data_IF_434909892518
#
_entry.id   IF_434909892518
#
_cell.length_a   1.000
_cell.length_b   1.000
_cell.length_c   1.000
_cell.angle_alpha   90.00
_cell.angle_beta   90.00
_cell.angle_gamma   90.00
#
_symmetry.space_group_name_H-M   'P 1'
#
loop_
_entity.id
_entity.type
_entity.pdbx_description
1 polymer ?
#
# COMPACT_ATOMS: atom_id res chain seq x y z
N UNK A 1 12.21 3.80 -5.87
CA UNK A 1 13.29 2.78 -5.99
C UNK A 1 13.02 0.96 -5.74
N UNK A 2 13.30 0.29 -7.06
CA UNK A 2 12.32 -1.31 -6.63
C UNK A 2 13.95 -2.40 -6.10
N UNK A 3 13.43 -3.38 -5.06
CA UNK A 3 14.56 -3.79 -4.91
C UNK A 3 13.55 -5.06 -5.05
N UNK A 4 12.97 -5.08 -5.11
CA UNK A 4 11.98 -6.79 -5.97
C UNK A 4 12.55 -7.57 -7.69
N UNK A 5 12.18 -8.69 -7.90
CA UNK A 5 12.10 -9.15 -8.36
C UNK A 5 11.78 -9.34 -9.92
N UNK A 6 12.06 -9.71 -11.31
CA UNK A 6 11.71 -8.89 -12.59
C UNK A 6 9.81 -8.90 -12.43
N UNK A 7 9.60 -10.43 -12.16
CA UNK A 7 7.63 -10.35 -12.13
C UNK A 7 7.11 -9.36 -11.66
N UNK A 8 7.35 -8.46 -10.28
CA UNK A 8 6.65 -7.70 -10.41
C UNK A 8 7.17 -6.51 -10.01
N UNK A 9 8.28 -6.17 -10.42
CA UNK A 9 8.69 -5.10 -11.36
C UNK A 9 7.73 -4.80 -12.73
N UNK A 10 7.74 -5.41 -13.40
CA UNK A 10 6.64 -5.73 -14.87
C UNK A 10 5.44 -5.32 -14.00
N UNK A 11 4.83 -6.02 -13.02
CA UNK A 11 3.29 -5.74 -12.65
C UNK A 11 3.42 -4.03 -11.50
N UNK A 12 4.64 -3.27 -11.13
CA UNK A 12 4.61 -2.32 -10.79
C UNK A 12 4.68 -0.89 -11.89
N UNK A 13 5.21 -1.42 -12.82
CA UNK A 13 5.65 -0.37 -13.97
C UNK A 13 3.69 -0.54 -14.88
N UNK A 14 3.11 -1.79 -14.72
CA UNK A 14 1.91 -1.64 -15.12
C UNK A 14 0.87 -0.93 -14.25
N UNK A 15 1.22 -1.20 -12.87
CA UNK A 15 0.53 -0.04 -11.94
C UNK A 15 0.86 1.28 -12.09
N UNK A 16 1.97 1.73 -12.30
CA UNK A 16 2.45 3.00 -12.63
C UNK A 16 1.73 3.46 -14.02
N UNK A 17 1.83 2.99 -14.86
CA UNK A 17 0.54 3.19 -16.45
C UNK A 17 -1.14 3.06 -15.74
N UNK A 18 -1.51 2.51 -14.58
CA UNK A 18 -2.63 2.61 -14.68
C UNK A 18 -2.91 4.21 -13.89
N UNK A 19 -1.91 4.42 -12.73
CA UNK A 19 -1.91 5.94 -11.99
C UNK A 19 -1.72 6.80 -12.72
N UNK A 20 -0.96 6.71 -13.72
CA UNK A 20 -0.74 7.81 -15.24
C UNK A 20 -1.57 8.22 -15.63
N UNK A 21 -2.55 7.15 -16.29
CA UNK A 21 -4.06 7.39 -17.00
C UNK A 21 -5.22 7.82 -16.12
N UNK A 22 -4.81 8.06 -14.75
CA UNK A 22 -6.31 7.50 -14.39
C UNK A 22 -6.02 8.60 -13.40
N UNK A 23 -5.27 9.44 -12.94
CA UNK A 23 -4.93 10.27 -12.02
C UNK A 23 -3.83 11.24 -12.39
N UNK A 24 -3.89 12.37 -11.61
CA UNK A 24 -2.46 13.50 -12.01
C UNK A 24 -1.05 12.62 -11.31
N UNK A 25 -1.13 11.77 -10.52
CA UNK A 25 -0.02 11.33 -9.93
C UNK A 25 1.05 10.43 -11.14
N UNK A 26 2.41 10.84 -10.93
CA UNK A 26 3.39 10.19 -11.12
C UNK A 26 4.79 9.23 -10.50
N UNK A 27 4.41 8.26 -10.92
CA UNK A 27 5.00 7.70 -10.08
C UNK A 27 7.22 7.59 -10.84
N UNK A 28 7.73 8.19 -10.40
CA UNK A 28 8.89 7.64 -11.15
C UNK A 28 10.02 6.65 -10.36
N UNK A 29 10.61 6.21 -11.03
CA UNK A 29 11.52 5.70 -10.83
C UNK A 29 13.10 6.34 -10.26
N UNK A 30 13.49 5.79 -9.41
CA UNK A 30 15.26 6.51 -8.51
C UNK A 30 16.06 5.41 -8.66
N UNK A 31 17.08 5.53 -8.67
CA UNK A 31 18.28 4.62 -8.50
C UNK A 31 18.04 4.27 -6.90
N UNK A 32 18.83 3.16 -6.69
CA UNK A 32 19.02 2.99 -5.20
C UNK A 32 19.76 3.38 -4.73
N UNK A 33 19.45 3.71 -3.26
CA UNK A 33 20.22 5.32 -2.75
C UNK A 33 19.52 4.74 -0.81
N UNK A 34 20.69 4.64 0.11
CA UNK A 34 19.51 4.85 1.44
C UNK A 34 19.52 5.89 1.65
N UNK A 35 19.43 7.18 1.20
CA UNK A 35 18.86 8.70 1.66
C UNK A 35 17.56 8.74 1.71
N UNK A 36 16.58 8.99 3.03
CA UNK A 36 15.10 8.61 2.63
C UNK A 36 14.40 10.19 2.05
N UNK A 37 13.00 9.99 1.59
CA UNK A 37 12.23 10.88 0.72
C UNK A 37 11.73 9.89 -0.44
N UNK A 38 11.91 9.00 -0.50
CA UNK A 38 11.37 7.84 -1.67
C UNK A 38 10.77 6.46 -0.90
N UNK A 39 9.64 6.53 -1.54
CA UNK A 39 9.27 5.04 -1.92
C UNK A 39 10.20 3.72 -1.81
N UNK A 40 10.21 2.81 -1.07
CA UNK A 40 11.37 1.59 -1.33
C UNK A 40 10.45 0.62 -1.81
N UNK A 41 10.37 -0.07 -2.56
CA UNK A 41 9.70 -1.57 -3.24
C UNK A 41 10.50 -2.51 -2.66
N UNK A 42 9.79 -3.59 -1.69
CA UNK A 42 10.81 -4.90 -1.45
C UNK A 42 10.18 -6.08 -1.68
N UNK A 43 11.23 -6.96 -1.61
CA UNK A 43 10.62 -8.35 -1.14
C UNK A 43 10.86 -8.73 0.35
N UNK A 44 10.17 -8.15 1.38
CA UNK A 44 10.63 -8.74 2.95
C UNK A 44 10.30 -9.51 3.56
N UNK A 45 9.16 -10.79 2.66
CA UNK A 45 8.52 -11.49 3.30
C UNK A 45 7.46 -11.11 4.35
N UNK A 46 6.73 -9.73 4.37
CA UNK A 46 6.13 -9.61 5.37
C UNK A 46 4.60 -9.39 4.96
N UNK A 47 4.46 -9.65 3.69
CA UNK A 47 2.72 -9.83 3.56
C UNK A 47 2.79 -8.90 1.98
N UNK A 48 1.68 -7.86 2.06
CA UNK A 48 1.57 -7.24 1.17
C UNK A 48 1.62 -5.92 2.07
N UNK A 49 1.96 -4.86 2.63
CA UNK A 49 1.59 -3.42 2.78
C UNK A 49 2.35 -2.58 2.66
N UNK A 50 2.07 -1.06 3.22
CA UNK A 50 2.56 0.02 3.13
C UNK A 50 2.41 0.83 4.35
N UNK A 51 2.80 1.96 4.38
CA UNK A 51 2.07 2.98 5.94
C UNK A 51 1.20 4.15 4.78
N UNK A 52 0.72 4.64 6.15
CA UNK A 52 -0.21 5.53 4.87
C UNK A 52 -0.18 6.82 4.64
N UNK A 53 0.20 7.11 3.73
CA UNK A 53 1.19 8.80 3.47
C UNK A 53 2.78 8.49 3.31
N UNK A 54 3.22 9.30 3.24
CA UNK A 54 4.48 9.76 3.22
C UNK A 54 5.59 10.11 4.65
N UNK A 55 6.36 9.31 5.13
CA UNK A 55 7.14 9.49 6.49
C UNK A 55 7.94 10.56 6.12
N UNK A 56 8.09 11.15 7.13
CA UNK A 56 9.53 11.79 7.14
C UNK A 56 10.78 11.12 8.03
N UNK A 57 11.80 11.59 7.71
CA UNK A 57 13.29 11.25 8.67
C UNK A 57 13.26 9.43 8.54
N UNK A 58 11.83 8.75 7.67
CA UNK A 58 12.37 7.22 7.73
C UNK A 58 12.17 6.55 6.46
N UNK A 59 12.30 5.37 6.07
CA UNK A 59 11.96 4.51 4.91
C UNK A 59 10.50 4.57 4.44
N UNK A 60 10.09 4.59 3.22
CA UNK A 60 8.98 5.00 3.14
C UNK A 60 8.96 3.50 2.26
N UNK A 61 8.23 2.24 3.02
CA UNK A 61 8.27 0.60 2.43
C UNK A 61 6.89 0.26 2.14
N UNK A 62 6.73 0.16 0.52
CA UNK A 62 6.33 -1.05 0.04
C UNK A 62 6.47 -2.24 0.45
N UNK A 63 5.97 -3.34 0.54
CA UNK A 63 5.93 -5.03 1.02
C UNK A 63 5.49 -5.12 -0.16
N UNK A 64 6.01 -6.02 -1.12
CA UNK A 64 5.15 -7.16 -2.26
C UNK A 64 6.14 -8.14 -1.99
N UNK A 65 5.49 -9.19 -1.09
CA UNK A 65 5.92 -10.80 -1.22
C UNK A 65 5.38 -11.01 -2.46
N UNK A 66 5.68 -12.46 -2.52
CA UNK A 66 6.01 -13.02 -4.18
C UNK A 66 4.08 -13.39 -4.30
N UNK A 67 3.49 -13.70 -3.07
CA UNK A 67 1.93 -13.34 -3.59
C UNK A 67 1.09 -12.40 -3.49
N UNK A 68 2.18 -10.85 -3.49
CA UNK A 68 1.62 -9.52 -3.46
C UNK A 68 1.97 -9.55 -5.33
N UNK A 69 2.17 -10.54 -6.11
CA UNK A 69 2.01 -9.54 -7.72
C UNK A 69 0.95 -9.56 -8.83
N UNK A 70 0.04 -9.52 -7.66
CA UNK A 70 -1.13 -9.03 -8.65
C UNK A 70 -1.68 -7.38 -8.96
N UNK A 71 -1.98 -7.16 -10.06
CA UNK A 71 -2.13 -5.55 -10.18
C UNK A 71 -2.79 -5.09 -8.71
N UNK A 72 -3.99 -5.29 -8.55
CA UNK A 72 -4.89 -4.99 -7.68
C UNK A 72 -3.82 -5.31 -6.46
N UNK A 73 -3.23 -6.19 -5.78
CA UNK A 73 -2.76 -5.85 -4.95
C UNK A 73 -1.40 -4.46 -4.76
N UNK A 74 -0.73 -4.20 -6.19
CA UNK A 74 0.56 -3.58 -6.11
C UNK A 74 -0.15 -1.92 -5.95
N UNK A 75 -1.32 -1.77 -6.85
CA UNK A 75 -2.23 -0.33 -6.64
C UNK A 75 -2.21 -0.11 -5.43
N UNK A 76 -3.52 -1.43 -4.51
CA UNK A 76 -4.04 -0.96 -3.54
C UNK A 76 -2.72 -0.63 -2.18
N UNK A 77 -1.24 -1.00 -2.19
CA UNK A 77 -0.29 -0.81 -1.70
C UNK A 77 0.77 0.40 -2.12
N UNK A 78 0.55 1.36 -3.12
CA UNK A 78 0.64 2.22 -3.91
C UNK A 78 -0.63 3.53 -3.12
N UNK A 79 -1.56 2.65 -3.18
CA UNK A 79 -2.84 3.94 -2.23
C UNK A 79 -2.60 4.19 -0.80
N UNK A 80 -1.96 3.13 -0.42
CA UNK A 80 -1.35 3.15 0.92
C UNK A 80 -0.15 4.36 0.96
N UNK A 81 0.68 3.90 0.38
CA UNK A 81 1.55 5.12 0.33
C UNK A 81 1.30 6.36 -0.20
N UNK A 82 0.98 6.89 -1.01
CA UNK A 82 -0.09 8.44 -1.25
C UNK A 82 -0.63 8.40 -0.15
N UNK A 83 -1.70 7.64 0.57
CA UNK A 83 -1.98 8.76 2.01
C UNK A 83 -3.48 7.70 2.21
N UNK A 84 -4.18 6.88 1.18
CA UNK A 84 -5.21 6.49 1.49
C UNK A 84 -5.20 5.39 2.55
N UNK A 85 -5.92 5.38 3.27
CA UNK A 85 -6.77 4.45 4.53
C UNK A 85 -8.11 3.55 3.69
N UNK A 86 -8.22 2.28 4.25
CA UNK A 86 -9.21 1.22 4.05
C UNK A 86 -10.45 1.69 4.37
N UNK A 87 -11.32 1.81 2.81
CA UNK A 87 -12.78 2.48 3.14
C UNK A 87 -13.46 1.47 4.04
N UNK A 88 -13.71 0.55 4.59
CA UNK A 88 -13.88 0.39 5.92
C UNK A 88 -13.63 0.62 6.90
N UNK A 89 -12.86 1.70 7.32
CA UNK A 89 -12.31 2.40 7.96
C UNK A 89 -13.07 4.07 8.10
N UNK A 90 -13.66 4.40 6.96
CA UNK A 90 -14.38 5.57 6.60
C UNK A 90 -15.04 6.18 8.09
N UNK A 91 -14.94 7.34 8.57
CA UNK A 91 -15.62 7.96 9.53
C UNK A 91 -17.56 7.63 9.39
N UNK A 92 -17.55 7.72 8.17
CA UNK A 92 -19.02 7.64 7.71
C UNK A 92 -19.55 5.93 7.61
N UNK A 93 -18.25 4.99 8.22
CA UNK A 93 -18.80 3.51 7.05
C UNK A 93 -20.08 3.06 8.09
N UNK A 94 -20.19 2.90 8.77
CA UNK A 94 -21.84 2.49 9.87
C UNK A 94 -22.72 2.86 8.62
N UNK A 95 -22.40 3.84 8.52
CA UNK A 95 -24.47 4.09 7.24
C UNK A 95 -24.32 3.69 6.04
N UNK A 96 -23.06 2.71 5.53
CA UNK A 96 -23.15 1.64 4.55
C UNK A 96 -22.34 0.20 5.27
N UNK A 97 -22.13 0.17 6.39
CA UNK A 97 -21.61 -1.54 6.38
C UNK A 97 -21.73 -1.85 8.09
N UNK A 98 -21.63 -2.92 8.58
CA UNK A 98 -22.22 -3.39 9.65
C UNK A 98 -20.44 -4.25 10.21
N UNK A 99 -20.07 -4.27 11.41
CA UNK A 99 -18.93 -4.77 11.70
C UNK A 99 -19.25 -5.63 12.56
N UNK A 100 -19.65 -7.05 12.61
CA UNK A 100 -19.96 -7.90 13.93
C UNK A 100 -18.98 -8.79 14.42
N UNK A 101 -18.61 -7.99 15.23
CA UNK A 101 -17.17 -7.85 16.26
C UNK A 101 -17.45 -9.47 16.82
N UNK A 102 -18.27 -10.00 16.88
CA UNK A 102 -18.03 -11.45 17.53
C UNK A 102 -17.61 -12.55 16.49
N UNK A 103 -17.43 -11.79 14.64
CA UNK A 103 -16.87 -12.91 13.83
C UNK A 103 -15.50 -12.58 13.97
N UNK A 104 -14.88 -11.47 14.66
CA UNK A 104 -13.30 -11.24 14.91
C UNK A 104 -12.50 -11.61 15.61
N UNK A 105 -11.38 -12.12 15.49
CA UNK A 105 -10.40 -12.77 16.49
C UNK A 105 -10.04 -11.46 17.07
N UNK A 106 -10.06 -11.41 18.83
CA UNK A 106 -9.79 -10.27 19.41
C UNK A 106 -8.72 -9.22 18.97
N UNK A 107 -7.62 -10.20 18.89
CA UNK A 107 -6.43 -9.61 18.20
C UNK A 107 -6.11 -8.82 16.80
N UNK A 108 -7.50 -8.81 16.54
CA UNK A 108 -7.65 -7.95 15.14
C UNK A 108 -8.61 -6.76 14.46
N UNK A 109 -9.18 -6.48 16.40
CA UNK A 109 -10.44 -5.38 16.78
C UNK A 109 -10.03 -4.49 15.61
N UNK A 110 -8.83 -4.51 15.82
CA UNK A 110 -8.12 -2.55 15.95
C UNK A 110 -8.00 -2.13 14.65
N UNK A 111 -8.09 -3.60 13.72
CA UNK A 111 -8.20 -3.27 12.01
C UNK A 111 -9.70 -2.83 11.49
N UNK A 112 -10.60 -2.92 12.58
CA UNK A 112 -11.68 -2.11 12.18
C UNK A 112 -12.00 -1.08 12.89
N UNK A 113 -10.74 -0.31 13.77
CA UNK A 113 -11.16 0.97 14.13
C UNK A 113 -11.80 1.97 13.06
N UNK A 114 -12.45 3.04 13.16
CA UNK A 114 -12.70 3.96 12.63
C UNK A 114 -11.41 4.82 12.19
N UNK A 115 -10.79 5.69 11.42
CA UNK A 115 -9.67 5.87 10.70
C UNK A 115 -10.16 7.70 10.71
N UNK A 116 -9.86 8.16 11.88
CA UNK A 116 -10.08 9.93 11.36
C UNK A 116 -8.81 10.51 11.55
#
# INVERSE_FOLDING_TARGET
>A
QLIIGDARRTTFHEAVEVYRKSTCIEWVEVPQTDTPGHVRVLDDSQGCSSHTGMLTGRNNDISLEWKCNKLGHVLHEMAHAIGMSHTHQRPDRDDYVEIWKDNIKTKYLHNFDIKT
#
